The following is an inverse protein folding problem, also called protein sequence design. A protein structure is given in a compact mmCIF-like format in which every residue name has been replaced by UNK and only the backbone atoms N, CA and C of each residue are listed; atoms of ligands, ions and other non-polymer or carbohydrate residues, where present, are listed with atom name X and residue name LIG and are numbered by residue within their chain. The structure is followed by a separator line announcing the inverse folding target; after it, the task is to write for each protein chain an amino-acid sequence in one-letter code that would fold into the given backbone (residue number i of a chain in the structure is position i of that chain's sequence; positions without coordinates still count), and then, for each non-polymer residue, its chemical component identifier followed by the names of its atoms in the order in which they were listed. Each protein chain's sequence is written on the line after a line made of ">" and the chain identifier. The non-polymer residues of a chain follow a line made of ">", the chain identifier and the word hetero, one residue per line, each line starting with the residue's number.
data_IF_080072371780
#
_entry.id   IF_080072371780
#
_cell.length_a   1.000
_cell.length_b   1.000
_cell.length_c   1.000
_cell.angle_alpha   90.00
_cell.angle_beta   90.00
_cell.angle_gamma   90.00
#
_symmetry.space_group_name_H-M   'P 1'
#
loop_
_entity.id
_entity.type
_entity.pdbx_description
1 polymer ?
#
# COMPACT_ATOMS: atom_id res chain seq x y z
N UNK A 1 74.65 16.24 16.96
CA UNK A 1 73.32 16.52 17.76
C UNK A 1 72.29 17.03 17.39
N UNK A 2 71.56 16.51 16.92
CA UNK A 2 70.04 16.69 15.74
C UNK A 2 68.90 16.37 16.61
N UNK A 3 69.04 16.68 18.51
CA UNK A 3 67.51 16.78 18.86
C UNK A 3 67.08 18.25 18.38
N UNK A 4 65.79 18.21 19.03
CA UNK A 4 64.66 19.11 18.40
C UNK A 4 63.81 19.53 17.13
N UNK A 5 63.75 18.39 15.80
CA UNK A 5 62.81 19.07 14.65
C UNK A 5 62.36 17.52 14.23
N UNK A 6 61.72 16.92 15.40
CA UNK A 6 60.44 15.99 14.99
C UNK A 6 59.22 15.51 16.28
N UNK A 7 59.44 16.55 17.34
CA UNK A 7 58.23 16.60 18.01
C UNK A 7 57.02 17.93 18.10
N UNK A 8 56.97 18.45 17.08
CA UNK A 8 56.05 19.24 16.36
C UNK A 8 55.54 18.96 15.23
N UNK A 9 55.44 17.50 14.82
CA UNK A 9 54.98 17.34 13.73
C UNK A 9 53.91 16.22 13.83
N UNK A 10 54.13 15.56 14.71
CA UNK A 10 53.65 14.55 15.52
C UNK A 10 52.24 14.77 16.42
N UNK A 11 51.84 16.01 16.96
CA UNK A 11 50.86 15.91 17.88
C UNK A 11 49.97 17.46 16.93
N UNK A 12 50.25 17.72 15.83
CA UNK A 12 49.25 18.58 14.86
C UNK A 12 48.16 17.73 14.17
N UNK A 13 48.85 16.49 13.52
CA UNK A 13 48.20 15.57 12.91
C UNK A 13 47.40 14.34 13.65
N UNK A 14 47.66 14.60 14.64
CA UNK A 14 46.78 13.85 15.75
C UNK A 14 45.84 14.41 16.77
N UNK A 15 45.53 15.47 16.06
CA UNK A 15 43.94 16.50 16.61
C UNK A 15 42.93 16.51 15.25
N UNK A 16 43.07 15.68 14.33
CA UNK A 16 42.04 16.18 12.90
C UNK A 16 41.44 14.74 12.77
N UNK A 17 41.62 13.29 14.19
CA UNK A 17 41.37 12.07 13.73
C UNK A 17 40.03 12.07 14.68
N UNK A 18 39.89 12.90 15.69
CA UNK A 18 38.94 12.66 16.70
C UNK A 18 38.43 14.06 17.13
N UNK A 19 37.19 14.25 16.58
CA UNK A 19 35.66 14.85 16.43
C UNK A 19 35.21 15.26 15.59
N UNK A 20 34.23 14.43 14.39
CA UNK A 20 33.54 14.75 13.70
C UNK A 20 33.43 13.48 12.74
N UNK A 21 33.33 12.25 13.45
CA UNK A 21 32.84 11.12 12.73
C UNK A 21 30.74 11.57 13.85
N UNK A 22 30.43 13.13 13.19
CA UNK A 22 28.78 13.11 12.97
C UNK A 22 28.81 11.39 13.54
N UNK A 23 27.76 11.26 14.33
CA UNK A 23 26.90 9.79 14.61
C UNK A 23 26.17 10.37 13.11
N UNK A 24 25.77 10.09 12.39
CA UNK A 24 25.05 9.75 10.77
C UNK A 24 24.75 8.14 11.70
N UNK A 25 23.74 8.30 12.66
CA UNK A 25 22.68 7.76 12.92
C UNK A 25 22.44 7.63 11.32
N UNK A 26 22.38 6.29 11.18
CA UNK A 26 21.78 5.41 9.88
C UNK A 26 20.70 5.63 10.42
N UNK A 27 19.34 6.31 9.88
CA UNK A 27 18.61 6.46 9.73
C UNK A 27 18.03 5.59 9.19
N UNK A 28 17.81 4.37 10.04
CA UNK A 28 17.29 3.09 9.31
C UNK A 28 16.29 3.51 9.03
N UNK A 29 15.67 3.17 7.93
CA UNK A 29 14.43 3.47 6.76
C UNK A 29 13.87 2.27 7.84
N UNK A 30 13.32 2.09 8.90
CA UNK A 30 12.41 1.55 9.44
C UNK A 30 11.10 1.92 9.09
N UNK A 31 10.81 1.18 7.96
CA UNK A 31 8.79 1.16 7.34
C UNK A 31 8.17 1.16 8.77
N UNK A 32 7.83 2.31 9.24
CA UNK A 32 7.12 2.37 10.01
C UNK A 32 5.43 2.35 9.59
N UNK A 33 5.13 1.61 10.17
CA UNK A 33 3.70 1.26 9.36
C UNK A 33 3.40 0.15 8.01
N UNK A 34 3.27 -0.68 8.06
CA UNK A 34 2.27 -1.04 6.72
C UNK A 34 1.80 -0.24 6.49
N UNK A 35 1.64 0.30 4.83
CA UNK A 35 0.40 1.23 4.66
C UNK A 35 -1.09 0.75 4.50
N UNK A 36 -1.63 1.51 5.15
CA UNK A 36 -2.99 1.00 5.83
C UNK A 36 -4.33 1.10 4.86
N UNK A 37 -3.52 1.18 3.51
CA UNK A 37 -4.12 0.84 2.25
C UNK A 37 -5.21 -0.30 1.89
N UNK A 38 -6.26 -1.09 2.35
CA UNK A 38 -6.62 -2.10 1.95
C UNK A 38 -6.67 -2.74 0.79
N UNK A 39 -6.64 -1.86 -0.17
CA UNK A 39 -6.74 -1.77 -1.52
C UNK A 39 -5.54 -2.68 -1.52
N UNK A 40 -4.17 -2.65 -1.36
CA UNK A 40 -2.96 -3.17 -1.47
C UNK A 40 -3.65 -4.76 -1.01
N UNK A 41 -4.28 -5.08 -0.69
CA UNK A 41 -4.70 -7.02 -0.05
C UNK A 41 -5.65 -7.50 -1.19
N UNK A 42 -5.83 -6.30 -2.38
CA UNK A 42 -6.91 -6.85 -3.31
C UNK A 42 -5.60 -7.63 -4.62
N UNK A 43 -5.23 -8.90 -4.72
CA UNK A 43 -4.22 -9.42 -5.88
C UNK A 43 -5.18 -9.53 -7.05
N UNK A 44 -6.20 -9.02 -6.87
CA UNK A 44 -6.61 -9.13 -8.12
C UNK A 44 -6.19 -9.07 -9.88
N UNK A 45 -4.71 -8.84 -9.94
CA UNK A 45 -3.75 -8.46 -10.75
C UNK A 45 -2.76 -9.63 -11.17
N UNK A 46 -3.27 -10.49 -10.15
CA UNK A 46 -2.35 -11.61 -9.91
C UNK A 46 -3.58 -12.81 -10.02
N UNK A 47 -4.63 -12.54 -10.61
CA UNK A 47 -5.74 -13.74 -11.18
C UNK A 47 -5.39 -14.18 -12.19
N UNK A 48 -5.04 -14.98 -12.75
CA UNK A 48 -4.46 -16.12 -13.75
C UNK A 48 -5.94 -16.43 -14.58
N UNK A 49 -6.76 -16.87 -13.87
CA UNK A 49 -7.83 -17.20 -14.15
C UNK A 49 -9.25 -16.68 -13.32
N UNK A 50 -10.55 -16.97 -13.59
CA UNK A 50 -11.69 -16.49 -13.15
C UNK A 50 -11.71 -17.21 -11.59
N UNK A 51 -11.52 -18.32 -11.56
CA UNK A 51 -11.44 -19.11 -10.12
C UNK A 51 -10.49 -18.35 -9.13
N UNK A 52 -9.38 -17.94 -9.50
CA UNK A 52 -8.33 -17.61 -8.60
C UNK A 52 -8.92 -16.00 -8.05
N UNK A 53 -9.35 -15.15 -8.80
CA UNK A 53 -10.16 -13.72 -9.07
C UNK A 53 -11.20 -14.04 -7.93
N UNK A 54 -12.39 -15.00 -8.09
CA UNK A 54 -13.18 -15.30 -6.97
C UNK A 54 -12.69 -15.85 -6.22
N UNK A 55 -11.36 -16.51 -5.30
CA UNK A 55 -10.66 -16.82 -4.15
C UNK A 55 -10.24 -15.60 -3.43
N UNK A 56 -9.79 -14.72 -4.20
CA UNK A 56 -8.83 -13.24 -4.16
C UNK A 56 -10.57 -12.37 -3.26
N UNK A 57 -11.54 -12.50 -4.14
CA UNK A 57 -12.50 -11.15 -3.46
C UNK A 57 -13.57 -12.05 -2.41
N UNK A 58 -13.30 -13.32 -2.35
CA UNK A 58 -13.87 -14.17 -0.84
C UNK A 58 -12.96 -13.81 0.51
N UNK A 59 -11.70 -14.34 0.34
CA UNK A 59 -10.51 -14.29 0.82
C UNK A 59 -10.81 -12.36 1.37
N UNK A 60 -10.87 -11.28 0.49
CA UNK A 60 -10.80 -10.54 0.98
C UNK A 60 -12.20 -9.98 1.38
N UNK A 61 -13.35 -10.08 1.27
CA UNK A 61 -14.83 -10.30 2.21
C UNK A 61 -14.78 -9.99 3.57
N UNK A 62 -13.79 -11.27 3.89
CA UNK A 62 -13.76 -11.57 5.32
C UNK A 62 -12.51 -10.41 5.97
N UNK A 63 -12.33 -9.61 5.64
CA UNK A 63 -11.25 -8.54 6.12
C UNK A 63 -12.48 -7.39 6.58
N UNK A 64 -12.65 -6.74 7.54
CA UNK A 64 -13.18 -5.36 7.52
C UNK A 64 -11.95 -4.31 6.71
N UNK A 65 -12.69 -2.80 6.73
CA UNK A 65 -12.23 -2.01 5.19
C UNK A 65 -12.69 -1.34 6.23
N UNK A 66 -11.40 0.04 6.81
CA UNK A 66 -11.21 1.39 7.36
C UNK A 66 -11.88 1.87 5.92
N UNK A 67 -12.76 3.32 6.87
CA UNK A 67 -13.16 4.11 5.55
C UNK A 67 -12.58 4.52 4.51
N UNK A 68 -11.37 5.48 5.52
CA UNK A 68 -10.01 5.70 4.26
C UNK A 68 -9.31 4.98 3.42
N UNK A 69 -10.04 3.51 3.14
CA UNK A 69 -9.31 2.57 2.15
C UNK A 69 -10.18 2.18 1.62
N UNK A 70 -11.80 2.31 1.37
CA UNK A 70 -13.16 2.06 0.64
C UNK A 70 -12.95 2.91 -0.69
N UNK A 71 -12.53 4.37 -0.77
CA UNK A 71 -12.95 4.04 -2.17
C UNK A 71 -11.59 4.07 -3.56
N UNK A 72 -10.31 3.76 -2.63
CA UNK A 72 -9.16 2.83 -3.07
C UNK A 72 -9.77 1.33 -3.57
N UNK A 73 -9.96 1.00 -2.70
CA UNK A 73 -10.92 -0.60 -2.97
C UNK A 73 -11.96 -0.51 -3.68
N UNK A 74 -12.71 0.14 -4.30
CA UNK A 74 -13.82 0.38 -5.16
C UNK A 74 -12.96 0.57 -6.85
N UNK A 75 -12.39 1.64 -6.17
CA UNK A 75 -11.70 1.75 -7.89
C UNK A 75 -10.89 0.65 -8.27
N UNK A 76 -10.13 -0.19 -7.71
CA UNK A 76 -9.76 -2.07 -7.96
C UNK A 76 -10.77 -2.42 -8.22
N UNK A 77 -12.04 -2.26 -7.78
CA UNK A 77 -12.96 -3.53 -7.84
C UNK A 77 -13.65 -2.81 -9.02
N UNK A 78 -13.70 -1.80 -9.39
CA UNK A 78 -14.29 -1.08 -10.85
C UNK A 78 -13.47 -1.49 -11.88
N UNK A 79 -12.11 -1.20 -11.95
CA UNK A 79 -11.38 -2.02 -13.02
C UNK A 79 -10.93 -2.90 -13.52
N UNK A 80 -11.05 -3.85 -12.34
CA UNK A 80 -11.60 -5.59 -12.19
C UNK A 80 -12.89 -5.70 -13.27
N UNK A 81 -13.71 -5.69 -12.61
CA UNK A 81 -15.13 -5.15 -13.05
C UNK A 81 -15.23 -5.12 -15.04
N UNK A 82 -14.65 -3.81 -14.86
CA UNK A 82 -14.67 -3.62 -16.48
C UNK A 82 -13.89 -4.40 -17.50
N UNK A 83 -12.99 -5.23 -17.38
CA UNK A 83 -12.48 -6.30 -17.68
C UNK A 83 -12.84 -7.86 -18.05
N UNK A 84 -13.63 -8.00 -16.42
CA UNK A 84 -14.03 -9.40 -16.77
C UNK A 84 -15.10 -9.60 -17.40
N UNK A 85 -15.12 -10.80 -17.97
CA UNK A 85 -16.24 -11.92 -18.39
C UNK A 85 -16.88 -12.82 -17.65
N UNK A 86 -16.31 -13.10 -16.66
CA UNK A 86 -17.00 -14.65 -15.47
C UNK A 86 -18.15 -13.67 -14.66
N UNK A 87 -19.08 -14.12 -14.90
CA UNK A 87 -20.64 -12.97 -14.42
C UNK A 87 -20.83 -13.66 -12.81
N UNK A 88 -19.69 -14.82 -12.32
CA UNK A 88 -19.54 -15.13 -11.11
C UNK A 88 -18.81 -14.20 -10.49
N UNK A 89 -17.75 -13.59 -11.18
CA UNK A 89 -16.75 -12.59 -10.89
C UNK A 89 -17.50 -11.48 -10.70
N UNK A 90 -17.91 -10.83 -11.22
CA UNK A 90 -18.76 -9.93 -11.57
C UNK A 90 -19.59 -9.46 -10.77
N UNK A 91 -20.55 -10.25 -10.07
CA UNK A 91 -21.65 -10.13 -9.50
C UNK A 91 -21.55 -10.33 -8.03
N UNK A 92 -19.43 -10.94 -7.70
CA UNK A 92 -19.08 -10.61 -6.74
C UNK A 92 -18.96 -10.12 -6.42
N UNK A 93 -17.80 -9.18 -7.22
CA UNK A 93 -17.50 -7.76 -7.37
C UNK A 93 -18.89 -6.70 -7.06
N UNK A 94 -20.07 -6.78 -7.50
CA UNK A 94 -21.24 -5.57 -7.53
C UNK A 94 -21.56 -5.98 -6.15
N UNK A 95 -21.55 -7.05 -5.07
CA UNK A 95 -22.21 -7.68 -3.78
C UNK A 95 -20.70 -7.02 -3.26
N UNK A 96 -20.09 -6.97 -3.58
CA UNK A 96 -18.88 -5.95 -2.83
C UNK A 96 -18.67 -4.65 -2.66
N UNK A 97 -19.19 -4.48 -3.85
CA UNK A 97 -19.45 -2.67 -3.42
C UNK A 97 -20.65 -2.14 -2.73
N UNK A 98 -21.55 -3.02 -2.92
CA UNK A 98 -22.66 -2.88 -1.61
C UNK A 98 -22.56 -3.37 -0.45
N UNK A 99 -21.69 -4.30 0.00
CA UNK A 99 -20.98 -3.97 1.67
C UNK A 99 -20.24 -3.28 2.00
N UNK A 100 -19.15 -2.48 0.59
CA UNK A 100 -18.47 -1.06 0.83
C UNK A 100 -18.84 -0.24 1.39
N UNK A 101 -20.42 0.46 0.03
CA UNK A 101 -21.52 1.36 0.32
C UNK A 101 -21.59 1.53 2.24
N UNK A 102 -21.49 0.81 2.80
CA UNK A 102 -22.34 0.85 4.34
C UNK A 102 -21.32 1.20 5.31
N UNK A 103 -20.15 1.36 5.03
CA UNK A 103 -19.20 1.27 5.59
C UNK A 103 -19.36 2.86 5.92
N UNK A 104 -19.47 2.63 7.60
CA UNK A 104 -19.57 3.78 8.47
C UNK A 104 -18.07 4.89 8.09
N UNK A 105 -18.79 6.47 8.07
CA UNK A 105 -17.64 7.49 7.52
C UNK A 105 -17.03 7.64 5.62
N UNK A 106 -17.91 6.42 5.18
CA UNK A 106 -18.25 6.45 3.53
C UNK A 106 -18.98 6.81 2.97
N UNK A 107 -19.22 8.17 1.83
CA UNK A 107 -20.01 8.38 1.12
C UNK A 107 -20.47 7.23 -0.04
N UNK A 108 -21.41 6.96 0.32
CA UNK A 108 -21.98 6.19 -0.81
C UNK A 108 -22.42 6.60 -2.44
N UNK A 109 -22.39 8.46 -2.67
CA UNK A 109 -22.53 8.81 -3.47
C UNK A 109 -21.88 9.19 -4.95
N UNK A 110 -20.55 8.62 -4.26
CA UNK A 110 -19.58 8.35 -5.41
C UNK A 110 -19.92 7.54 -6.14
N UNK A 111 -20.18 6.17 -5.74
CA UNK A 111 -20.15 4.71 -6.26
C UNK A 111 -21.61 4.63 -6.87
N UNK A 112 -22.46 5.57 -6.44
CA UNK A 112 -23.92 5.45 -7.11
C UNK A 112 -24.20 4.96 -8.89
N UNK A 113 -23.56 5.92 -9.49
CA UNK A 113 -23.59 5.96 -11.31
C UNK A 113 -23.29 4.44 -11.34
N UNK A 114 -21.74 4.31 -11.03
CA UNK A 114 -21.04 2.70 -11.35
C UNK A 114 -22.01 1.41 -10.83
N UNK A 115 -22.95 1.75 -9.53
CA UNK A 115 -23.23 0.72 -9.17
C UNK A 115 -25.14 0.65 -10.03
N UNK A 116 -25.52 2.01 -10.63
CA UNK A 116 -26.43 1.90 -11.28
C UNK A 116 -26.02 0.72 -12.81
N UNK A 117 -24.81 1.09 -13.21
CA UNK A 117 -24.19 0.96 -14.82
C UNK A 117 -24.09 -0.51 -14.60
N UNK A 118 -23.41 -0.99 -13.43
CA UNK A 118 -23.59 -2.48 -13.03
C UNK A 118 -24.57 -3.11 -13.07
N UNK A 119 -25.69 -2.67 -12.20
CA UNK A 119 -26.92 -3.37 -12.40
C UNK A 119 -27.69 -3.55 -13.77
N UNK A 120 -27.36 -2.26 -14.60
CA UNK A 120 -28.32 -2.66 -15.92
C UNK A 120 -27.32 -3.27 -17.20
N UNK A 121 -26.42 -4.06 -16.85
CA UNK A 121 -25.54 -4.73 -17.81
C UNK A 121 -25.34 -6.22 -16.92
N UNK A 122 -25.87 -6.66 -16.18
CA UNK A 122 -25.70 -7.61 -15.61
C UNK A 122 -27.08 -8.29 -15.82
#
# INVERSE_FOLDING_TARGET
>A
MAAHLKKRVYEEFSKVVQQQQEEITTKKLRLTKPSKSAALHIDLCKATSPADALQYLLQFARKPVEAESVEGVVRILLEHYYKENDPSVRLKIASLLGLLSKTAGFSPDCIMDDAINILQNE
#
